data_IF_805962946990
#
_entry.id   IF_805962946990
#
_cell.length_a   1.000
_cell.length_b   1.000
_cell.length_c   1.000
_cell.angle_alpha   90.00
_cell.angle_beta   90.00
_cell.angle_gamma   90.00
#
_symmetry.space_group_name_H-M   'P 1'
#
loop_
_entity.id
_entity.type
_entity.pdbx_description
1 polymer ?
#
# COMPACT_ATOMS: atom_id res chain seq x y z
N UNK A 1 31.91 8.39 14.06
CA UNK A 1 30.50 8.07 15.13
C UNK A 1 29.59 6.63 14.52
N UNK A 2 29.10 6.29 13.56
CA UNK A 2 28.94 5.31 13.22
C UNK A 2 29.66 3.79 13.08
N UNK A 3 31.15 4.06 12.82
CA UNK A 3 31.63 2.75 12.97
C UNK A 3 32.22 2.58 14.41
N UNK A 4 31.58 2.76 15.75
CA UNK A 4 32.29 2.76 16.74
C UNK A 4 31.57 2.15 17.52
N UNK A 5 30.09 2.26 17.18
CA UNK A 5 29.37 1.40 17.85
C UNK A 5 27.77 0.87 17.18
N UNK A 6 28.10 -0.26 15.96
CA UNK A 6 27.20 -0.50 15.53
C UNK A 6 25.84 -0.91 16.43
N UNK A 7 26.01 -1.79 17.14
CA UNK A 7 24.57 -1.88 18.35
C UNK A 7 24.04 -1.10 18.86
N UNK A 8 24.91 0.02 18.93
CA UNK A 8 24.00 1.41 20.22
C UNK A 8 23.40 2.42 19.48
N UNK A 9 23.42 2.14 17.61
CA UNK A 9 23.26 3.07 16.60
C UNK A 9 22.15 2.62 16.23
N UNK A 10 22.14 0.74 15.97
CA UNK A 10 20.71 0.31 15.45
C UNK A 10 19.93 0.74 17.38
N UNK A 11 20.12 0.47 18.22
CA UNK A 11 18.89 0.43 19.48
C UNK A 11 18.66 2.27 19.14
N UNK A 12 19.66 3.23 18.86
CA UNK A 12 19.19 4.30 18.94
C UNK A 12 18.11 4.84 17.40
N UNK A 13 18.44 3.95 16.44
CA UNK A 13 17.32 3.93 14.96
C UNK A 13 15.75 3.75 15.77
N UNK A 14 16.27 2.66 16.35
CA UNK A 14 14.76 1.65 16.45
C UNK A 14 14.18 2.29 17.50
N UNK A 15 14.53 3.45 18.79
CA UNK A 15 14.50 4.13 19.43
C UNK A 15 13.51 4.77 18.81
N UNK A 16 14.08 5.50 17.90
CA UNK A 16 13.37 7.41 17.47
C UNK A 16 12.66 6.41 16.42
N UNK A 17 12.61 5.48 15.90
CA UNK A 17 11.41 5.05 15.00
C UNK A 17 10.17 4.90 15.48
N UNK A 18 10.20 4.50 16.87
CA UNK A 18 8.87 3.91 17.90
C UNK A 18 8.56 5.03 18.59
N UNK A 19 9.57 6.51 18.51
CA UNK A 19 9.15 7.87 18.97
C UNK A 19 8.13 8.55 18.44
N UNK A 20 9.02 8.84 16.91
CA UNK A 20 8.53 9.18 15.79
C UNK A 20 6.91 8.79 15.72
N UNK A 21 6.19 10.57 16.25
CA UNK A 21 4.83 10.46 15.95
C UNK A 21 3.92 9.76 15.03
N UNK A 22 2.77 9.18 15.35
CA UNK A 22 2.03 8.31 14.37
C UNK A 22 2.01 9.06 12.79
N UNK A 23 2.07 10.17 12.42
CA UNK A 23 2.03 10.98 11.11
C UNK A 23 1.43 10.26 10.16
N UNK A 24 2.16 9.29 9.80
CA UNK A 24 1.98 8.02 8.58
C UNK A 24 0.73 7.83 8.77
N UNK A 25 0.52 6.83 10.17
CA UNK A 25 -0.53 6.15 10.04
C UNK A 25 -1.58 7.36 10.08
N UNK A 26 -1.79 8.68 10.64
CA UNK A 26 -2.54 9.47 10.71
C UNK A 26 -3.28 9.74 8.99
N UNK A 27 -2.02 9.52 8.47
CA UNK A 27 -1.95 9.90 6.71
C UNK A 27 -2.58 8.89 6.00
N UNK A 28 -2.21 7.39 6.23
CA UNK A 28 -2.65 6.30 6.11
C UNK A 28 -4.43 5.94 5.82
N UNK A 29 -4.68 6.33 7.43
CA UNK A 29 -6.08 6.14 8.01
C UNK A 29 -7.11 7.29 7.16
N UNK A 30 -6.25 8.61 6.83
CA UNK A 30 -6.93 10.06 5.93
C UNK A 30 -7.39 9.30 4.75
N UNK A 31 -6.52 8.74 4.01
CA UNK A 31 -6.39 7.87 2.71
C UNK A 31 -7.47 7.56 2.68
N UNK A 32 -7.75 5.97 3.27
CA UNK A 32 -8.51 5.12 3.92
C UNK A 32 -9.86 5.43 3.75
N UNK A 33 -10.23 6.80 4.84
CA UNK A 33 -11.62 7.76 4.76
C UNK A 33 -11.90 7.74 3.85
N UNK A 34 -11.04 8.24 2.56
CA UNK A 34 -11.94 9.05 1.33
C UNK A 34 -11.85 7.84 0.40
N UNK A 35 -10.92 6.85 0.55
CA UNK A 35 -11.40 6.06 -0.29
C UNK A 35 -12.67 5.10 0.21
N UNK A 36 -12.97 4.57 1.28
CA UNK A 36 -14.16 4.27 2.42
C UNK A 36 -15.31 5.52 1.49
N UNK A 37 -15.91 5.63 1.10
CA UNK A 37 -17.55 6.10 0.52
C UNK A 37 -18.71 5.69 1.09
N UNK A 38 -19.58 5.82 0.22
CA UNK A 38 -20.78 5.69 0.86
C UNK A 38 -22.16 4.66 0.05
N UNK A 39 -20.65 4.49 -1.42
CA UNK A 39 -21.33 3.70 -2.75
C UNK A 39 -20.79 2.21 -2.25
N UNK A 40 -19.48 2.70 -1.55
CA UNK A 40 -18.34 1.39 -1.28
C UNK A 40 -18.52 0.51 -0.04
N UNK A 41 -19.69 0.89 0.86
CA UNK A 41 -19.72 0.89 2.17
C UNK A 41 -19.83 -0.66 2.31
N UNK A 42 -20.06 -1.45 1.37
CA UNK A 42 -20.19 -2.77 1.47
C UNK A 42 -18.46 -3.73 1.60
N UNK A 43 -17.40 -2.63 0.75
CA UNK A 43 -16.08 -3.50 0.73
C UNK A 43 -15.87 -4.28 1.64
N UNK A 44 -15.08 -5.31 1.46
CA UNK A 44 -14.26 -6.24 2.58
C UNK A 44 -12.94 -5.50 3.09
N UNK A 45 -12.89 -5.78 4.33
CA UNK A 45 -11.41 -5.08 4.76
C UNK A 45 -9.96 -5.09 3.46
N UNK A 46 -10.06 -6.32 3.27
CA UNK A 46 -8.71 -6.45 2.74
C UNK A 46 -8.45 -5.69 1.63
N UNK A 47 -10.09 -6.27 0.36
CA UNK A 47 -9.85 -5.27 -0.37
C UNK A 47 -9.59 -3.91 -0.37
N UNK A 48 -9.81 -3.02 0.95
CA UNK A 48 -10.00 -2.00 1.19
C UNK A 48 -8.79 -1.20 1.45
N UNK A 49 -8.24 -2.08 2.03
CA UNK A 49 -6.50 -2.26 2.58
C UNK A 49 -6.27 -2.01 1.34
N UNK A 50 -6.53 -3.57 0.49
CA UNK A 50 -5.33 -3.10 -0.79
C UNK A 50 -5.59 -1.60 -1.45
N UNK A 51 -6.62 -1.50 -1.94
CA UNK A 51 -7.00 -0.17 -2.82
C UNK A 51 -6.45 1.16 -2.10
N UNK A 52 -6.65 0.91 -0.68
CA UNK A 52 -6.07 2.37 0.16
C UNK A 52 -4.41 2.45 -0.08
N UNK A 53 -3.45 1.27 -0.13
CA UNK A 53 -1.89 1.27 -0.49
C UNK A 53 -2.01 1.43 -1.94
N UNK A 54 -2.87 1.13 -3.13
CA UNK A 54 -2.93 1.76 -4.50
C UNK A 54 -3.26 3.44 -4.32
N UNK A 55 -3.88 3.74 -3.14
CA UNK A 55 -3.87 5.03 -3.36
C UNK A 55 -3.30 6.00 -2.76
N UNK A 56 -2.67 5.34 -1.67
CA UNK A 56 -0.65 5.81 -0.59
C UNK A 56 0.14 6.22 -2.21
N UNK A 57 0.48 5.16 -2.81
CA UNK A 57 1.24 4.80 -3.89
C UNK A 57 0.77 5.39 -5.42
N UNK A 58 0.05 6.11 -5.49
CA UNK A 58 -0.73 6.76 -6.57
C UNK A 58 0.11 7.14 -7.14
N UNK A 59 1.26 7.82 -7.53
CA UNK A 59 3.07 8.44 -8.20
C UNK A 59 3.28 7.38 -8.64
N UNK A 60 3.13 6.34 -8.41
CA UNK A 60 4.07 4.70 -8.87
C UNK A 60 2.44 4.30 -10.08
N UNK A 61 1.78 4.67 -9.22
CA UNK A 61 0.21 3.87 -10.05
C UNK A 61 0.25 4.79 -11.12
N UNK A 62 0.23 5.90 -11.46
CA UNK A 62 0.26 6.86 -12.62
C UNK A 62 1.47 6.21 -13.88
N UNK A 63 2.28 6.00 -13.70
CA UNK A 63 3.23 5.46 -14.09
C UNK A 63 3.42 3.54 -14.93
N UNK A 64 1.99 3.17 -14.47
CA UNK A 64 1.41 1.99 -14.57
C UNK A 64 0.42 2.26 -16.04
N UNK A 65 0.94 1.22 -17.03
CA UNK A 65 0.17 0.98 -18.21
C UNK A 65 -1.39 0.38 -17.71
N UNK A 66 -2.08 1.03 -17.12
CA UNK A 66 -4.03 0.53 -16.94
C UNK A 66 -4.09 -0.70 -17.89
N UNK A 67 -4.11 -0.88 -19.10
CA UNK A 67 -4.70 -1.05 -20.47
C UNK A 67 -3.77 -2.46 -20.26
N UNK A 68 -2.56 -2.69 -20.41
CA UNK A 68 -1.88 -4.20 -19.83
C UNK A 68 -1.97 -4.81 -18.75
N UNK A 69 -2.25 -4.50 -17.36
CA UNK A 69 -2.90 -4.98 -16.39
C UNK A 69 -4.07 -5.52 -16.94
N UNK A 70 -5.15 -4.59 -17.43
CA UNK A 70 -6.56 -5.39 -17.63
C UNK A 70 -6.11 -6.34 -19.06
N UNK A 71 -5.86 -6.21 -19.83
CA UNK A 71 -4.88 -7.18 -20.85
C UNK A 71 -4.65 -8.57 -20.51
N UNK A 72 -3.27 -8.41 -18.97
CA UNK A 72 -3.37 -9.31 -18.73
C UNK A 72 -4.30 -10.66 -17.59
N UNK A 73 -4.74 -9.39 -16.79
CA UNK A 73 -5.91 -9.97 -16.30
C UNK A 73 -6.61 -10.68 -16.78
N UNK A 74 -7.40 -10.41 -17.87
CA UNK A 74 -8.54 -11.10 -19.01
C UNK A 74 -8.01 -11.88 -19.41
N UNK A 75 -6.46 -12.40 -20.15
CA UNK A 75 -5.92 -13.23 -20.39
C UNK A 75 -5.65 -14.32 -19.64
N UNK A 76 -5.38 -13.71 -18.23
CA UNK A 76 -5.55 -15.05 -17.19
C UNK A 76 -6.72 -15.61 -16.68
N UNK A 77 -7.57 -14.93 -16.82
CA UNK A 77 -9.02 -14.99 -16.31
C UNK A 77 -9.66 -15.87 -17.39
N UNK A 78 -9.28 -15.88 -18.59
CA UNK A 78 -9.24 -17.12 -20.22
C UNK A 78 -9.33 -17.97 -19.34
N UNK A 79 -10.43 -19.23 -19.14
CA UNK A 79 -10.26 -20.50 -19.10
C UNK A 79 -10.12 -20.66 -20.57
N UNK A 80 -9.08 -21.38 -20.99
CA UNK A 80 -8.91 -21.61 -22.28
C UNK A 80 -10.11 -23.46 -22.11
N UNK A 81 -11.01 -23.27 -22.55
CA UNK A 81 -11.77 -24.72 -22.53
C UNK A 81 -10.84 -24.79 -24.09
N UNK A 82 -10.17 -26.12 -23.54
CA UNK A 82 -9.39 -27.18 -24.58
C UNK A 82 -10.65 -28.01 -25.21
N UNK A 83 -10.83 -27.51 -26.14
CA UNK A 83 -11.88 -28.24 -27.60
C UNK A 83 -10.80 -29.41 -27.93
#
# INVERSE_FOLDING_TARGET
MVTSFPNVNIAFRIYLSIFGTSCEGERSFSIQKRVKNWQRSTIGQDKLSSLSVLAIEHEFHQEIDTEKVIESFANKKYRKKVL
#
